data_IF_867280026066
#
_entry.id   IF_867280026066
#
_cell.length_a   1.000
_cell.length_b   1.000
_cell.length_c   1.000
_cell.angle_alpha   90.00
_cell.angle_beta   90.00
_cell.angle_gamma   90.00
#
_symmetry.space_group_name_H-M   'P 1'
#
loop_
_entity.id
_entity.type
_entity.pdbx_description
1 polymer ?
#
# COMPACT_ATOMS: atom_id res chain seq x y z
N UNK A 1 3.63 -5.40 -33.65
CA UNK A 1 3.33 -4.22 -33.64
C UNK A 1 3.47 -3.54 -32.09
N UNK A 2 4.12 -2.60 -32.11
CA UNK A 2 4.73 -1.60 -31.41
C UNK A 2 3.49 -1.18 -30.27
N UNK A 3 2.01 -1.48 -31.36
CA UNK A 3 1.02 -0.66 -30.93
C UNK A 3 1.33 -1.54 -28.89
N UNK A 4 1.20 -2.54 -28.87
CA UNK A 4 1.31 -3.56 -27.18
C UNK A 4 2.31 -2.88 -26.26
N UNK A 5 2.89 -2.46 -26.78
CA UNK A 5 4.37 -1.68 -26.11
C UNK A 5 3.92 -0.52 -25.88
N UNK A 6 2.98 -0.04 -26.43
CA UNK A 6 2.69 1.40 -26.15
C UNK A 6 1.91 1.44 -24.60
N UNK A 7 0.89 0.17 -24.99
CA UNK A 7 -0.33 0.61 -23.94
C UNK A 7 0.69 0.27 -22.64
N UNK A 8 1.46 -0.87 -22.97
CA UNK A 8 1.63 -0.96 -21.31
C UNK A 8 2.71 0.26 -20.82
N UNK A 9 3.46 0.92 -21.63
CA UNK A 9 4.07 2.17 -21.44
C UNK A 9 2.71 3.02 -20.40
N UNK A 10 1.88 2.77 -21.22
CA UNK A 10 0.52 3.72 -20.89
C UNK A 10 0.24 3.51 -19.07
N UNK A 11 0.03 2.31 -19.00
CA UNK A 11 0.12 2.16 -18.22
C UNK A 11 0.76 1.12 -17.09
N UNK A 12 1.03 2.25 -15.93
CA UNK A 12 1.50 1.70 -14.31
C UNK A 12 1.38 1.08 -14.17
N UNK A 13 2.24 0.45 -13.35
CA UNK A 13 1.41 -0.84 -12.79
C UNK A 13 2.12 -1.02 -11.23
N UNK A 14 1.52 -1.23 -10.31
CA UNK A 14 1.54 -1.45 -8.90
C UNK A 14 2.65 -2.97 -8.65
N UNK A 15 3.97 -2.40 -8.84
CA UNK A 15 4.88 -3.91 -8.42
C UNK A 15 4.87 -4.35 -6.86
N UNK A 16 4.81 -5.34 -6.60
CA UNK A 16 4.49 -6.16 -5.70
C UNK A 16 6.11 -7.22 -5.50
N UNK A 17 6.91 -7.00 -4.76
CA UNK A 17 8.22 -7.66 -4.57
C UNK A 17 7.56 -8.68 -3.01
N UNK A 18 8.25 -10.15 -3.48
CA UNK A 18 8.14 -10.93 -2.64
C UNK A 18 9.21 -11.57 -1.97
N UNK A 19 9.66 -11.30 -0.68
CA UNK A 19 10.91 -11.57 0.14
C UNK A 19 10.17 -12.65 1.12
N UNK A 20 10.49 -13.85 0.66
CA UNK A 20 10.32 -15.01 1.55
C UNK A 20 8.77 -14.83 1.72
N UNK A 21 7.97 -14.76 2.71
CA UNK A 21 6.56 -14.93 3.32
C UNK A 21 6.15 -13.13 3.13
N UNK A 22 7.08 -12.03 3.37
CA UNK A 22 6.77 -10.86 2.73
C UNK A 22 6.28 -10.52 1.93
N UNK A 23 5.36 -9.70 1.33
CA UNK A 23 4.70 -9.22 -0.13
C UNK A 23 5.19 -7.77 0.31
N UNK A 24 5.49 -7.08 -0.48
CA UNK A 24 6.16 -5.56 -0.29
C UNK A 24 5.99 -4.94 -1.75
N UNK A 25 5.14 -3.49 -1.28
CA UNK A 25 5.09 -2.62 -2.36
C UNK A 25 5.45 -1.02 -1.99
N UNK A 26 6.17 -0.39 -2.83
CA UNK A 26 6.42 1.32 -2.79
C UNK A 26 5.42 1.89 -3.40
N UNK A 27 4.63 3.12 -2.57
CA UNK A 27 3.65 3.58 -3.21
C UNK A 27 4.34 4.64 -3.81
N UNK A 28 5.22 5.24 -2.62
CA UNK A 28 5.89 6.60 -3.05
C UNK A 28 7.22 6.66 -2.45
N UNK A 29 8.50 7.19 -3.19
CA UNK A 29 9.92 7.29 -2.89
C UNK A 29 10.34 8.45 -3.51
N UNK A 30 10.92 9.30 -3.10
CA UNK A 30 11.04 10.54 -3.37
C UNK A 30 11.62 11.59 -2.56
N UNK A 31 12.91 11.94 -2.69
CA UNK A 31 13.36 12.90 -1.61
C UNK A 31 13.03 12.77 -0.04
N UNK A 32 13.61 11.69 0.05
CA UNK A 32 13.79 11.00 1.07
C UNK A 32 12.55 10.73 2.09
N UNK A 33 11.41 10.69 1.68
CA UNK A 33 10.22 10.23 1.75
C UNK A 33 9.77 9.14 1.11
N UNK A 34 9.22 8.20 2.34
CA UNK A 34 8.89 6.77 1.53
C UNK A 34 7.59 6.44 2.06
N UNK A 35 6.70 5.72 1.16
CA UNK A 35 5.25 5.01 2.00
C UNK A 35 5.55 3.68 1.23
N UNK A 36 5.57 2.66 2.25
CA UNK A 36 5.24 1.60 1.81
C UNK A 36 4.63 0.43 2.02
N UNK A 37 3.56 -0.37 1.25
CA UNK A 37 2.95 -1.04 1.81
C UNK A 37 3.18 -2.59 1.95
N UNK A 38 2.68 -3.49 3.20
CA UNK A 38 3.01 -4.88 2.70
C UNK A 38 2.20 -5.48 3.65
N UNK A 39 2.37 -7.06 3.44
CA UNK A 39 1.49 -8.00 4.20
C UNK A 39 2.84 -8.76 4.46
N UNK A 40 2.57 -9.24 6.07
CA UNK A 40 3.22 -10.16 6.60
C UNK A 40 2.37 -10.93 7.72
N UNK A 41 3.17 -12.27 7.39
CA UNK A 41 2.17 -12.75 8.74
C UNK A 41 0.42 -12.74 8.71
N UNK A 42 -0.20 -12.65 7.38
CA UNK A 42 -1.30 -11.91 7.15
C UNK A 42 -1.63 -10.81 7.73
N UNK A 43 -1.07 -9.90 7.99
CA UNK A 43 -1.37 -8.71 8.57
C UNK A 43 -0.66 -7.51 7.65
N UNK A 44 -1.73 -6.83 7.06
CA UNK A 44 -1.03 -5.65 6.52
C UNK A 44 -0.51 -4.20 7.56
N UNK A 45 0.72 -4.32 6.54
CA UNK A 45 1.19 -3.11 7.32
C UNK A 45 1.24 -1.89 6.48
N UNK A 46 0.85 -0.71 6.91
CA UNK A 46 1.07 0.34 5.58
C UNK A 46 2.08 1.47 6.74
N UNK A 47 3.19 2.18 6.06
CA UNK A 47 4.29 2.86 6.67
C UNK A 47 4.56 4.00 6.01
N UNK A 48 4.95 4.96 6.44
CA UNK A 48 5.54 5.86 6.03
C UNK A 48 6.39 6.57 6.90
N UNK A 49 7.81 7.20 5.99
CA UNK A 49 8.94 8.04 6.80
C UNK A 49 9.47 8.95 5.95
N UNK A 50 10.51 9.54 6.90
CA UNK A 50 11.41 10.32 5.82
C UNK A 50 10.96 11.92 6.32
N UNK A 51 12.52 12.44 5.60
CA UNK A 51 12.60 13.67 5.89
C UNK A 51 11.35 14.52 5.21
N UNK A 52 10.66 14.75 3.96
CA UNK A 52 9.31 14.88 3.43
C UNK A 52 8.12 15.18 4.82
N UNK A 53 8.45 13.94 6.28
CA UNK A 53 7.20 14.13 6.93
C UNK A 53 7.35 15.12 7.99
N UNK A 54 9.05 15.11 8.31
CA UNK A 54 9.64 15.57 9.28
C UNK A 54 10.82 15.06 9.63
N UNK A 55 11.61 14.43 10.93
CA UNK A 55 12.46 13.99 10.90
C UNK A 55 13.02 13.05 10.04
N UNK A 56 14.43 12.40 9.72
CA UNK A 56 14.44 11.62 8.94
C UNK A 56 14.25 10.54 9.48
N UNK A 57 14.49 10.12 10.67
CA UNK A 57 14.44 9.12 11.03
C UNK A 57 13.38 9.01 12.16
N UNK A 58 11.94 9.57 11.70
CA UNK A 58 10.60 9.04 12.27
C UNK A 58 9.84 9.04 11.67
N UNK A 59 8.89 8.30 12.06
CA UNK A 59 8.63 7.14 10.66
C UNK A 59 6.96 6.66 11.62
N UNK A 60 5.89 6.64 10.74
CA UNK A 60 4.60 5.99 11.42
C UNK A 60 4.34 4.81 10.79
N UNK A 61 3.53 3.64 11.70
CA UNK A 61 3.02 2.64 10.44
C UNK A 61 1.29 2.71 10.72
N UNK A 62 0.71 2.00 10.41
CA UNK A 62 -0.35 1.30 10.77
C UNK A 62 -0.48 -0.25 11.08
N UNK A 63 -1.36 -0.77 11.41
CA UNK A 63 -1.44 -2.55 11.54
C UNK A 63 -2.23 -2.88 11.44
N UNK A 64 -3.21 -3.90 11.12
CA UNK A 64 -4.17 -4.23 10.81
C UNK A 64 -3.58 -5.83 10.84
N UNK A 65 -4.76 -6.49 11.91
CA UNK A 65 -4.60 -7.72 12.25
C UNK A 65 -4.94 -8.30 11.34
N UNK A 66 -5.02 -9.81 11.18
CA UNK A 66 -5.14 -10.96 10.35
C UNK A 66 -6.43 -10.97 10.10
N UNK A 67 -7.41 -10.76 11.17
CA UNK A 67 -8.45 -11.41 11.12
C UNK A 67 -8.96 -9.82 10.21
N UNK A 68 -8.96 -8.92 10.56
CA UNK A 68 -9.59 -7.48 10.09
C UNK A 68 -8.86 -7.42 8.86
N UNK A 69 -7.37 -7.84 8.42
CA UNK A 69 -6.74 -7.49 6.96
C UNK A 69 -7.91 -8.64 6.03
N UNK A 70 -8.61 -9.79 6.49
CA UNK A 70 -9.18 -10.69 6.05
C UNK A 70 -10.50 -9.65 5.54
N UNK A 71 -10.68 -8.96 6.26
CA UNK A 71 -12.27 -8.04 6.08
C UNK A 71 -11.66 -7.01 5.01
N UNK A 72 -10.58 -6.75 5.50
CA UNK A 72 -10.76 -5.89 4.20
C UNK A 72 -10.37 -6.40 2.86
N UNK A 73 -9.96 -7.45 2.46
CA UNK A 73 -9.64 -7.52 1.15
C UNK A 73 -10.88 -8.45 0.99
N UNK A 74 -12.35 -8.84 1.37
CA UNK A 74 -13.62 -9.46 1.61
C UNK A 74 -14.06 -7.74 1.20
N UNK A 75 -14.01 -6.68 1.69
CA UNK A 75 -14.72 -5.72 1.59
C UNK A 75 -13.68 -5.18 -0.03
N UNK A 76 -13.01 -5.39 -0.21
CA UNK A 76 -12.35 -5.14 -1.51
C UNK A 76 -12.56 -6.16 -2.96
N UNK A 77 -13.16 -7.49 -2.09
CA UNK A 77 -13.17 -8.40 -3.43
C UNK A 77 -12.24 -8.87 -3.87
N UNK A 78 -10.86 -8.80 -3.51
CA UNK A 78 -9.68 -9.58 -3.54
C UNK A 78 -9.66 -10.75 -2.24
N UNK A 79 -8.62 -11.79 -3.20
CA UNK A 79 -8.73 -12.92 -2.91
C UNK A 79 -7.14 -13.42 -2.12
N UNK A 80 -5.60 -12.84 -2.65
CA UNK A 80 -5.03 -12.79 -2.34
C UNK A 80 -4.01 -11.19 -1.65
N UNK A 81 -3.32 -11.62 -0.81
CA UNK A 81 -2.20 -10.73 -0.64
C UNK A 81 -1.75 -9.80 -1.44
N UNK A 82 -0.84 -10.44 -2.30
CA UNK A 82 -0.59 -9.47 -3.47
C UNK A 82 -1.42 -8.86 -4.35
N UNK A 83 -3.04 -9.30 -4.50
CA UNK A 83 -4.07 -8.51 -5.29
C UNK A 83 -4.31 -7.26 -4.43
N UNK A 84 -4.31 -7.30 -2.74
CA UNK A 84 -4.99 -6.23 -2.15
C UNK A 84 -4.21 -5.46 -2.06
N UNK A 85 -2.86 -5.78 -1.86
CA UNK A 85 -1.84 -4.22 -2.09
C UNK A 85 -1.95 -3.79 -3.46
N UNK A 86 -1.79 -4.18 -4.40
CA UNK A 86 -2.30 -3.88 -5.95
C UNK A 86 -3.37 -3.25 -5.82
N UNK A 87 -4.26 -3.64 -5.80
CA UNK A 87 -5.72 -2.73 -5.37
C UNK A 87 -5.59 -1.69 -4.65
N UNK A 88 -5.48 -1.25 -3.54
CA UNK A 88 -4.34 -0.05 -2.48
C UNK A 88 -4.24 0.81 -3.89
N UNK A 89 -2.69 -0.34 -4.27
CA UNK A 89 -2.08 1.05 -5.01
C UNK A 89 -2.72 1.23 -5.95
N UNK A 90 -3.78 1.13 -6.71
CA UNK A 90 -4.41 1.39 -7.65
C UNK A 90 -5.32 2.15 -7.52
N UNK A 91 -6.13 2.08 -6.50
CA UNK A 91 -6.79 2.87 -6.04
C UNK A 91 -6.54 4.50 -5.61
N UNK A 92 -5.33 4.56 -4.65
CA UNK A 92 -4.87 5.58 -3.88
C UNK A 92 -3.60 6.06 -4.32
N UNK A 93 -2.81 5.39 -4.93
CA UNK A 93 -1.33 5.68 -5.14
C UNK A 93 -0.74 5.97 -6.64
N UNK A 94 -1.77 5.77 -7.70
CA UNK A 94 -1.51 6.31 -8.97
C UNK A 94 -1.77 7.48 -9.08
N UNK A 95 -2.75 8.11 -8.84
CA UNK A 95 -2.92 9.73 -8.90
C UNK A 95 -2.03 10.52 -7.92
N UNK A 96 -2.22 10.54 -6.95
CA UNK A 96 -1.32 10.85 -5.41
C UNK A 96 -0.70 10.17 -4.16
N UNK A 97 0.31 9.49 -4.90
CA UNK A 97 0.58 8.98 -4.25
C UNK A 97 1.64 9.25 -3.13
N UNK A 98 1.86 10.25 -2.75
CA UNK A 98 2.61 11.07 -1.97
C UNK A 98 1.11 11.21 -0.86
N UNK A 99 0.21 11.13 -0.77
CA UNK A 99 -1.03 11.29 -0.09
C UNK A 99 -1.63 9.54 0.20
N UNK A 100 -1.07 9.06 -0.75
CA UNK A 100 -1.84 7.53 -0.53
C UNK A 100 -1.33 6.85 1.23
N UNK A 101 -0.79 7.00 2.03
CA UNK A 101 -0.32 6.73 3.45
C UNK A 101 -1.99 7.59 4.16
N UNK A 102 -2.23 8.61 3.80
CA UNK A 102 -3.89 9.09 4.86
C UNK A 102 -5.09 8.42 3.87
N UNK A 103 -4.87 8.27 2.87
CA UNK A 103 -6.06 8.23 1.77
C UNK A 103 -6.31 6.32 2.41
N UNK A 104 -5.45 5.94 2.66
CA UNK A 104 -5.65 4.49 2.94
C UNK A 104 -6.17 4.23 4.13
N UNK A 105 -5.57 5.10 5.10
CA UNK A 105 -6.08 5.01 6.29
C UNK A 105 -7.89 5.69 6.97
N UNK A 106 -7.62 6.49 5.48
CA UNK A 106 -9.38 7.14 6.09
C UNK A 106 -10.27 6.20 5.51
N UNK A 107 -9.80 5.34 3.95
CA UNK A 107 -10.50 4.31 3.23
C UNK A 107 -10.79 3.23 4.45
N UNK A 108 -9.91 2.74 5.40
CA UNK A 108 -10.12 1.68 6.60
C UNK A 108 -11.26 2.30 7.66
N UNK A 109 -11.19 3.65 7.85
CA UNK A 109 -12.23 4.06 8.60
C UNK A 109 -13.05 3.90 8.31
N UNK A 110 -13.51 4.40 7.10
CA UNK A 110 -15.21 4.81 6.40
C UNK A 110 -15.40 3.10 6.18
N UNK A 111 -14.58 2.24 6.41
CA UNK A 111 -14.86 0.75 5.86
C UNK A 111 -15.09 -0.25 7.26
N UNK A 112 -14.72 0.28 8.21
CA UNK A 112 -14.75 -0.02 9.61
C UNK A 112 -14.14 -1.01 9.55
N UNK A 113 -12.68 -0.72 9.60
CA UNK A 113 -11.53 -2.15 9.38
C UNK A 113 -10.51 -1.20 10.61
N UNK A 114 -10.01 -1.67 11.67
CA UNK A 114 -9.50 -1.34 12.94
C UNK A 114 -7.94 -1.29 12.52
N UNK A 115 -7.21 -0.41 12.89
CA UNK A 115 -5.82 -0.99 13.06
C UNK A 115 -5.31 -0.16 14.26
N UNK A 116 -3.74 -0.41 14.78
CA UNK A 116 -2.90 0.11 15.43
C UNK A 116 -2.07 1.06 14.78
N UNK A 117 -1.86 2.01 15.08
CA UNK A 117 -0.66 3.18 14.91
C UNK A 117 0.36 2.71 15.66
N UNK A 118 1.54 2.79 15.77
CA UNK A 118 2.58 2.62 15.78
C UNK A 118 4.14 3.73 15.54
#
# INVERSE_FOLDING_TARGET
MAKSDVKKIKSPEIGVTRNGSVLESTYFDRNGYQIVAKVENGQFILSRCGAGWGEPEKGESIVVSPNDTRKLMDSLKVKHPETLIKSLGKRFALKEPHNSFVKIMTSLQRRGIPFERK
#
